data_IF_643994618704
#
_entry.id   IF_643994618704
#
_cell.length_a   1.000
_cell.length_b   1.000
_cell.length_c   1.000
_cell.angle_alpha   90.00
_cell.angle_beta   90.00
_cell.angle_gamma   90.00
#
_symmetry.space_group_name_H-M   'P 1'
#
loop_
_entity.id
_entity.type
_entity.pdbx_description
1 polymer ?
#
# COMPACT_ATOMS: atom_id res chain seq x y z
N UNK A 1 -4.09 -10.87 36.78
CA UNK A 1 -5.22 -10.10 36.13
C UNK A 1 -4.68 -8.42 35.42
N UNK A 2 -4.05 -7.92 36.36
CA UNK A 2 -3.24 -6.45 35.99
C UNK A 2 -2.12 -6.83 34.58
N UNK A 3 -1.59 -8.08 34.48
CA UNK A 3 -0.90 -8.11 33.22
C UNK A 3 -1.49 -7.21 31.63
N UNK A 4 -2.19 -8.66 31.73
CA UNK A 4 -3.43 -8.67 30.13
C UNK A 4 -3.85 -7.39 30.22
N UNK A 5 -4.56 -6.54 31.38
CA UNK A 5 -5.33 -5.49 30.61
C UNK A 5 -4.23 -4.89 30.62
N UNK A 6 -2.88 -4.53 31.06
CA UNK A 6 -2.21 -3.71 30.49
C UNK A 6 -1.45 -3.89 29.23
N UNK A 7 -1.57 -5.53 28.97
CA UNK A 7 -1.16 -5.78 27.62
C UNK A 7 -2.13 -5.20 26.54
N UNK A 8 -3.47 -5.58 26.78
CA UNK A 8 -4.73 -4.75 25.84
C UNK A 8 -4.89 -3.62 25.83
N UNK A 9 -4.33 -2.54 26.75
CA UNK A 9 -4.10 -1.26 26.70
C UNK A 9 -2.81 -0.85 25.65
N UNK A 10 -1.80 -1.53 26.24
CA UNK A 10 -0.59 -1.37 25.07
C UNK A 10 -0.90 -1.85 23.46
N UNK A 11 -1.53 -3.00 23.67
CA UNK A 11 -2.03 -3.30 22.42
C UNK A 11 -2.78 -1.91 21.50
N UNK A 12 -3.65 -1.04 22.05
CA UNK A 12 -4.47 -0.09 21.54
C UNK A 12 -3.79 1.02 21.19
N UNK A 13 -3.05 1.13 22.43
CA UNK A 13 -2.02 2.93 21.83
C UNK A 13 -1.37 2.37 20.65
N UNK A 14 -0.79 0.86 20.61
CA UNK A 14 0.00 0.72 19.51
C UNK A 14 -0.54 0.60 18.17
N UNK A 15 -1.57 0.27 18.21
CA UNK A 15 -2.86 0.51 17.17
C UNK A 15 -2.88 2.11 16.77
N UNK A 16 -3.54 2.59 17.82
CA UNK A 16 -3.38 4.07 17.33
C UNK A 16 -2.47 4.75 17.23
N UNK A 17 -1.20 4.40 17.55
CA UNK A 17 0.44 4.85 16.62
C UNK A 17 0.38 4.18 15.39
N UNK A 18 0.06 3.19 14.99
CA UNK A 18 0.43 2.99 13.93
C UNK A 18 -0.56 3.50 12.69
N UNK A 19 -2.27 3.89 13.39
CA UNK A 19 -2.73 3.98 12.23
C UNK A 19 -2.68 5.59 12.25
N UNK A 20 -2.19 6.13 13.08
CA UNK A 20 -1.64 8.06 12.90
C UNK A 20 -1.10 7.92 12.21
N UNK A 21 0.30 7.54 12.13
CA UNK A 21 1.19 7.82 11.55
C UNK A 21 1.00 7.72 9.77
N UNK A 22 0.28 6.78 9.19
CA UNK A 22 0.15 6.92 7.71
C UNK A 22 -1.26 8.55 7.30
N UNK A 23 -2.12 8.40 8.22
CA UNK A 23 -2.34 9.87 8.74
C UNK A 23 -1.46 11.23 8.53
N UNK A 24 -0.49 11.33 9.50
CA UNK A 24 0.53 12.06 9.10
C UNK A 24 1.21 12.29 8.06
N UNK A 25 1.60 11.51 7.51
CA UNK A 25 2.88 11.38 6.30
C UNK A 25 2.27 12.09 5.40
N UNK A 26 0.75 11.34 5.20
CA UNK A 26 -0.54 11.98 4.20
C UNK A 26 -0.79 13.47 4.11
N UNK A 27 -0.98 14.00 5.48
CA UNK A 27 -1.94 14.88 5.69
C UNK A 27 -0.58 16.09 5.51
N UNK A 28 0.50 15.71 6.29
CA UNK A 28 1.79 16.86 6.14
C UNK A 28 2.41 17.18 4.90
N UNK A 29 2.11 16.49 3.93
CA UNK A 29 1.93 16.99 2.51
C UNK A 29 3.79 17.33 1.72
N UNK A 30 4.62 17.29 3.11
CA UNK A 30 5.92 17.35 2.06
C UNK A 30 6.89 16.46 2.03
N UNK A 31 6.72 14.94 2.16
CA UNK A 31 7.06 14.04 2.13
C UNK A 31 6.22 13.04 1.03
N UNK A 32 5.07 13.46 0.48
CA UNK A 32 4.74 12.71 -0.84
C UNK A 32 5.59 12.48 -1.87
N UNK A 33 6.65 13.08 -1.86
CA UNK A 33 7.66 12.87 -3.43
C UNK A 33 8.46 11.57 -2.45
N UNK A 34 8.59 11.47 -1.19
CA UNK A 34 9.87 10.01 -1.18
C UNK A 34 8.56 8.91 -1.35
N UNK A 35 9.06 7.64 -2.22
CA UNK A 35 8.10 6.68 -2.31
C UNK A 35 8.65 5.95 -0.90
N UNK A 36 9.66 5.83 -0.03
CA UNK A 36 10.35 5.36 1.02
C UNK A 36 9.69 6.15 2.39
N UNK A 37 9.01 7.04 2.42
CA UNK A 37 7.97 7.03 3.29
C UNK A 37 6.59 6.91 3.03
N UNK A 38 5.87 7.00 1.94
CA UNK A 38 4.84 6.15 1.31
C UNK A 38 5.13 4.70 1.82
N UNK A 39 5.88 4.05 1.21
CA UNK A 39 5.99 2.59 1.85
C UNK A 39 6.13 2.01 3.21
N UNK A 40 6.29 2.79 3.95
CA UNK A 40 6.67 3.15 5.22
C UNK A 40 5.43 3.18 6.16
N UNK A 41 4.82 4.30 5.75
CA UNK A 41 3.04 4.39 5.81
C UNK A 41 2.28 3.33 5.34
N UNK A 42 2.27 2.92 4.10
CA UNK A 42 1.32 1.93 3.96
C UNK A 42 1.46 0.70 4.72
N UNK A 43 2.90 0.12 5.08
CA UNK A 43 3.28 -0.78 5.78
C UNK A 43 2.81 -0.61 7.71
N UNK A 44 2.94 0.09 7.90
CA UNK A 44 2.13 1.03 9.21
C UNK A 44 0.92 0.85 9.17
N UNK A 45 -0.14 1.41 8.42
CA UNK A 45 -1.32 1.70 8.04
C UNK A 45 -2.41 -0.49 8.05
N UNK A 46 -1.18 -1.17 7.20
CA UNK A 46 -1.30 -2.55 7.22
C UNK A 46 -1.24 -3.47 8.74
N UNK A 47 -0.06 -3.29 8.88
CA UNK A 47 -0.21 -3.94 10.63
C UNK A 47 -0.87 -2.95 11.30
N UNK A 48 -1.08 -1.74 11.65
CA UNK A 48 -2.47 -1.20 12.34
C UNK A 48 -3.66 -1.54 11.99
N UNK A 49 -4.17 -2.24 10.77
CA UNK A 49 -5.10 -2.52 10.75
C UNK A 49 -5.68 -4.23 10.89
N UNK A 50 -4.20 -4.88 11.05
CA UNK A 50 -4.32 -5.82 11.66
C UNK A 50 -4.07 -6.24 13.08
N UNK A 51 -3.61 -4.98 13.59
CA UNK A 51 -4.24 -4.89 14.97
C UNK A 51 -4.94 -5.06 15.88
N UNK A 52 -5.40 -3.85 14.80
CA UNK A 52 -7.44 -3.90 15.02
C UNK A 52 -8.25 -5.00 14.98
N UNK A 53 -8.44 -5.27 13.93
CA UNK A 53 -8.61 -6.64 13.74
C UNK A 53 -8.61 -7.86 15.01
N UNK A 54 -7.28 -7.67 15.68
CA UNK A 54 -7.18 -8.45 17.21
C UNK A 54 -7.82 -8.13 17.95
N UNK A 55 -7.24 -6.68 18.59
CA UNK A 55 -7.88 -5.66 19.60
C UNK A 55 -9.74 -5.70 19.83
N UNK A 56 -9.91 -6.30 18.34
CA UNK A 56 -11.61 -5.76 18.22
C UNK A 56 -11.91 -7.44 18.73
N UNK A 57 -11.67 -8.34 18.58
CA UNK A 57 -11.76 -9.65 18.83
C UNK A 57 -11.79 -9.80 20.67
N UNK A 58 -10.68 -9.27 21.05
CA UNK A 58 -10.21 -9.32 21.90
C UNK A 58 -10.92 -8.63 23.21
N UNK A 59 -11.82 -7.68 22.84
CA UNK A 59 -12.33 -6.63 23.66
C UNK A 59 -14.13 -7.38 23.51
N UNK A 60 -14.44 -7.96 22.33
CA UNK A 60 -15.76 -8.12 22.27
C UNK A 60 -15.59 -9.60 22.74
N UNK A 61 -14.61 -10.76 22.88
CA UNK A 61 -15.03 -12.06 23.50
C UNK A 61 -14.83 -11.73 25.11
N UNK A 62 -14.46 -10.88 25.79
CA UNK A 62 -14.22 -10.25 27.28
C UNK A 62 -15.95 -10.27 27.70
N UNK A 63 -16.22 -11.51 28.43
CA UNK A 63 -17.65 -11.01 28.98
C UNK A 63 -17.41 -10.23 30.74
N UNK A 64 -15.94 -9.92 31.14
CA UNK A 64 -16.04 -9.42 32.07
C UNK A 64 -16.23 -9.78 33.47
N UNK A 65 -16.57 -11.36 33.51
CA UNK A 65 -16.80 -12.33 34.64
C UNK A 65 -15.62 -13.07 34.83
N UNK A 66 -14.18 -12.61 34.93
CA UNK A 66 -12.53 -13.39 35.08
C UNK A 66 -12.64 -14.19 33.52
N UNK A 67 -12.98 -14.28 32.74
CA UNK A 67 -13.07 -14.94 31.46
C UNK A 67 -12.28 -14.31 30.55
N UNK A 68 -11.02 -14.66 29.89
CA UNK A 68 -10.00 -14.46 29.05
C UNK A 68 -9.86 -14.75 27.91
N UNK A 69 -10.26 -14.06 26.87
CA UNK A 69 -10.38 -14.89 25.34
C UNK A 69 -9.02 -14.35 24.77
N UNK A 70 -8.18 -15.44 24.42
CA UNK A 70 -6.93 -14.84 23.58
C UNK A 70 -6.90 -15.71 22.01
N UNK A 71 -7.24 -15.12 20.89
CA UNK A 71 -7.66 -15.86 19.90
C UNK A 71 -6.74 -17.08 19.67
N UNK A 72 -7.29 -18.05 19.66
CA UNK A 72 -6.50 -19.35 18.92
C UNK A 72 -5.81 -19.57 17.77
N UNK A 73 -4.10 -20.04 17.62
CA UNK A 73 -3.35 -20.55 16.79
C UNK A 73 -3.94 -20.06 15.49
N UNK A 74 -5.00 -21.33 15.53
CA UNK A 74 -6.42 -21.66 14.47
C UNK A 74 -7.16 -20.58 13.74
N UNK A 75 -7.74 -19.43 14.65
CA UNK A 75 -8.28 -18.22 14.28
C UNK A 75 -7.47 -17.59 13.67
N UNK A 76 -5.98 -17.29 13.93
CA UNK A 76 -5.17 -16.31 13.50
C UNK A 76 -4.74 -17.03 11.89
N UNK A 77 -4.35 -18.27 11.58
CA UNK A 77 -3.87 -18.58 11.06
C UNK A 77 -5.47 -18.77 9.73
N UNK A 78 -6.90 -19.12 10.27
CA UNK A 78 -8.12 -18.61 9.04
C UNK A 78 -7.48 -17.10 8.71
N UNK A 79 -6.92 -16.11 9.89
CA UNK A 79 -7.26 -14.94 9.16
C UNK A 79 -6.13 -14.70 7.96
N UNK A 80 -4.77 -14.95 8.32
CA UNK A 80 -3.57 -14.82 7.74
C UNK A 80 -3.91 -15.59 6.23
N UNK A 81 -4.76 -16.81 6.33
CA UNK A 81 -4.60 -17.54 5.54
C UNK A 81 -5.93 -16.83 3.98
N UNK A 82 -6.70 -15.91 4.51
CA UNK A 82 -7.63 -14.39 3.60
C UNK A 82 -6.90 -14.28 3.07
N UNK A 83 -5.96 -13.39 3.49
CA UNK A 83 -5.10 -12.27 3.55
C UNK A 83 -4.43 -12.86 2.04
N UNK A 84 -3.62 -13.91 2.35
CA UNK A 84 -2.43 -14.66 1.76
C UNK A 84 -3.34 -14.99 0.28
N UNK A 85 -4.98 -15.68 0.24
CA UNK A 85 -5.34 -15.82 -0.52
C UNK A 85 -5.92 -14.92 -1.69
N UNK A 86 -6.33 -13.67 -1.18
CA UNK A 86 -6.05 -11.95 -2.06
C UNK A 86 -4.84 -12.01 -2.53
N UNK A 87 -3.72 -11.78 -1.93
CA UNK A 87 -2.12 -11.43 -2.65
C UNK A 87 -2.28 -12.28 -3.57
N UNK A 88 -2.31 -13.68 -3.59
CA UNK A 88 -2.26 -14.89 -4.75
C UNK A 88 -3.11 -14.19 -5.40
N UNK A 89 -4.47 -14.39 -5.30
CA UNK A 89 -5.35 -14.29 -6.23
C UNK A 89 -5.15 -12.56 -7.43
N UNK A 90 -4.93 -11.61 -6.84
CA UNK A 90 -4.01 -10.40 -7.23
C UNK A 90 -3.16 -10.57 -8.50
N UNK A 91 -1.92 -11.71 -7.46
CA UNK A 91 -0.96 -12.13 -8.62
C UNK A 91 -0.85 -12.73 -9.32
N UNK A 92 -2.10 -13.71 -9.20
CA UNK A 92 -2.59 -14.53 -10.82
C UNK A 92 -3.26 -13.67 -11.58
N UNK A 93 -4.30 -12.66 -11.15
CA UNK A 93 -5.13 -12.02 -12.18
C UNK A 93 -4.16 -10.99 -13.03
N UNK A 94 -3.04 -10.68 -12.34
CA UNK A 94 -2.01 -9.65 -13.24
C UNK A 94 -1.18 -10.04 -13.94
N UNK A 95 -0.98 -11.71 -13.60
CA UNK A 95 -0.29 -12.28 -14.45
C UNK A 95 -0.85 -12.81 -15.37
N UNK A 96 -2.21 -13.39 -15.55
CA UNK A 96 -3.06 -13.59 -16.32
C UNK A 96 -3.80 -12.58 -17.78
N UNK A 97 -3.92 -11.55 -16.94
CA UNK A 97 -4.52 -10.34 -18.08
C UNK A 97 -2.91 -9.39 -17.93
N UNK A 98 -2.54 -9.25 -18.54
CA UNK A 98 -1.16 -8.18 -18.77
C UNK A 98 -2.02 -7.04 -19.28
N UNK A 99 -2.16 -6.36 -17.99
CA UNK A 99 -3.04 -4.55 -18.38
C UNK A 99 -1.90 -3.83 -18.84
N UNK A 100 -0.85 -4.16 -19.47
CA UNK A 100 0.17 -3.09 -19.73
C UNK A 100 0.01 -2.74 -20.83
N UNK A 101 -0.24 -1.56 -21.66
CA UNK A 101 -0.47 -1.45 -23.27
C UNK A 101 0.71 -1.20 -23.26
N UNK A 102 1.41 -1.59 -24.09
CA UNK A 102 2.56 -1.98 -24.61
C UNK A 102 2.77 -0.48 -25.47
N UNK A 103 1.13 -0.02 -25.87
CA UNK A 103 1.11 1.17 -27.03
C UNK A 103 1.80 2.38 -26.47
N UNK A 104 1.94 2.82 -24.82
CA UNK A 104 2.42 4.21 -24.27
C UNK A 104 4.08 4.57 -25.03
N UNK A 105 4.69 3.58 -25.17
CA UNK A 105 5.75 3.40 -25.96
C UNK A 105 6.21 4.15 -27.30
N UNK A 106 5.24 3.47 -28.18
CA UNK A 106 5.04 3.77 -29.80
C UNK A 106 4.43 5.04 -29.78
N UNK A 107 3.58 5.90 -28.84
CA UNK A 107 3.03 7.11 -29.23
C UNK A 107 4.20 8.04 -29.05
N UNK A 108 5.32 7.60 -27.75
CA UNK A 108 6.16 8.58 -27.17
C UNK A 108 7.34 8.87 -28.16
N UNK A 109 8.04 7.77 -29.10
CA UNK A 109 8.51 7.42 -30.15
C UNK A 109 8.49 8.06 -31.76
N UNK A 110 7.24 7.62 -32.13
CA UNK A 110 6.78 8.41 -33.01
C UNK A 110 6.73 10.18 -33.05
N UNK A 111 6.08 10.77 -32.26
CA UNK A 111 6.26 12.29 -31.40
C UNK A 111 7.88 12.48 -31.63
N UNK A 112 8.59 11.99 -30.99
CA UNK A 112 10.23 12.35 -31.44
C UNK A 112 10.89 12.28 -33.07
N UNK A 113 10.23 11.05 -33.14
CA UNK A 113 10.92 11.34 -34.74
C UNK A 113 10.31 12.15 -35.32
N UNK A 114 8.97 12.49 -35.73
CA UNK A 114 8.39 13.27 -36.39
C UNK A 114 8.88 14.53 -36.28
N UNK A 115 9.47 15.22 -34.54
CA UNK A 115 9.87 16.11 -34.16
C UNK A 115 10.97 16.84 -34.41
N UNK A 116 11.90 15.71 -34.58
CA UNK A 116 13.43 15.48 -34.94
C UNK A 116 13.33 15.52 -36.38
N UNK A 117 12.36 14.65 -37.62
CA UNK A 117 12.36 15.20 -39.31
C UNK A 117 11.97 16.30 -39.44
N UNK A 118 11.22 17.39 -38.84
CA UNK A 118 11.03 18.19 -38.68
C UNK A 118 11.91 19.29 -38.66
N UNK A 119 12.60 19.74 -37.69
CA UNK A 119 13.67 19.85 -37.33
C UNK A 119 14.79 19.42 -38.66
N UNK A 120 15.38 18.84 -38.79
CA UNK A 120 16.40 18.44 -39.46
C UNK A 120 15.76 18.80 -41.45
N UNK A 121 14.95 18.74 -41.51
CA UNK A 121 14.04 19.98 -42.58
C UNK A 121 14.02 21.21 -42.76
N UNK A 122 13.52 21.67 -41.46
CA UNK A 122 13.50 23.46 -41.28
C UNK A 122 15.06 23.61 -41.55
N UNK A 123 16.37 23.28 -41.38
CA UNK A 123 17.69 23.21 -41.43
C UNK A 123 18.07 23.53 -42.96
N UNK A 124 17.74 22.42 -43.77
CA UNK A 124 18.00 22.10 -44.98
C UNK A 124 17.15 23.47 -45.57
N UNK A 125 16.07 23.40 -45.79
CA UNK A 125 15.47 24.91 -46.17
C UNK A 125 15.94 25.94 -45.74
N UNK A 126 16.66 26.65 -44.58
CA UNK A 126 17.37 27.54 -44.57
C UNK A 126 18.60 27.24 -44.79
N UNK A 127 19.18 26.21 -44.87
CA UNK A 127 20.82 25.92 -45.68
C UNK A 127 20.93 26.69 -47.17
N UNK A 128 19.49 26.27 -47.93
CA UNK A 128 19.55 26.20 -49.58
C UNK A 128 19.15 27.89 -49.67
N UNK A 129 18.70 28.38 -48.93
CA UNK A 129 18.00 30.14 -49.46
C UNK A 129 19.55 31.00 -49.18
N UNK A 130 20.98 30.49 -48.67
CA UNK A 130 21.68 31.62 -48.26
C UNK A 130 22.84 31.23 -49.68
#
# INVERSE_FOLDING_TARGET
>A
IDKLDKFEAWMFWLEVWLMTLPLLTLFLGEKRSDGRWLFISALSMLIGAGLWRMNYSLIMYNPGNGYKYFPSAEELLISIGFISIEVCAYILIIRLFPVLPVLKEAHSEESQHIIAEKATRSEKFSGEKA
#
